data_IF_002327469272
#
_entry.id   IF_002327469272
#
_cell.length_a   1.000
_cell.length_b   1.000
_cell.length_c   1.000
_cell.angle_alpha   90.00
_cell.angle_beta   90.00
_cell.angle_gamma   90.00
#
_symmetry.space_group_name_H-M   'P 1'
#
loop_
_entity.id
_entity.type
_entity.pdbx_description
1 polymer ?
#
# COMPACT_ATOMS: atom_id res chain seq x y z
N UNK A 1 29.94 64.36 -23.72
CA UNK A 1 30.61 63.21 -24.25
C UNK A 1 31.46 62.98 -23.55
N UNK A 2 31.48 61.75 -23.07
CA UNK A 2 32.68 61.34 -21.63
C UNK A 2 33.08 59.49 -22.25
N UNK A 3 34.18 59.62 -23.38
CA UNK A 3 34.75 58.03 -24.28
C UNK A 3 34.66 56.92 -22.89
N UNK A 4 34.43 55.90 -23.42
CA UNK A 4 33.95 54.64 -22.36
C UNK A 4 35.55 54.10 -21.99
N UNK A 5 35.53 53.74 -20.50
CA UNK A 5 36.59 53.49 -19.67
C UNK A 5 36.74 51.93 -20.34
N UNK A 6 38.17 51.54 -20.48
CA UNK A 6 38.19 50.37 -20.17
C UNK A 6 38.42 49.69 -19.14
N UNK A 7 37.55 48.68 -18.82
CA UNK A 7 37.72 47.89 -17.74
C UNK A 7 38.42 46.42 -17.97
N UNK A 8 39.97 46.65 -17.93
CA UNK A 8 40.59 45.46 -18.36
C UNK A 8 42.10 45.45 -17.93
N UNK A 9 42.72 46.65 -17.20
CA UNK A 9 43.92 46.50 -16.54
C UNK A 9 43.76 45.88 -15.48
N UNK A 10 44.60 44.88 -15.28
CA UNK A 10 45.24 44.05 -14.10
C UNK A 10 45.62 44.63 -12.64
N UNK A 11 45.58 44.41 -11.50
CA UNK A 11 45.75 44.83 -10.42
C UNK A 11 47.37 45.18 -10.39
N UNK A 12 47.46 46.64 -10.65
CA UNK A 12 49.38 46.87 -9.98
C UNK A 12 49.73 46.05 -8.82
N UNK A 13 50.62 45.10 -8.79
CA UNK A 13 51.00 44.60 -7.56
C UNK A 13 51.69 46.16 -6.82
N UNK A 14 50.86 46.46 -5.79
CA UNK A 14 51.91 47.57 -5.39
C UNK A 14 52.63 46.91 -4.11
N UNK A 15 54.29 47.47 -4.36
CA UNK A 15 55.06 46.88 -4.09
C UNK A 15 55.78 47.45 -2.70
N UNK A 16 55.11 46.43 -1.25
CA UNK A 16 55.66 47.31 -0.10
C UNK A 16 56.69 48.30 -0.03
N UNK A 17 56.48 49.02 0.92
CA UNK A 17 57.21 50.49 1.43
C UNK A 17 58.63 49.24 2.19
N UNK A 18 59.97 49.20 1.65
CA UNK A 18 60.85 48.60 2.31
C UNK A 18 61.59 49.65 3.08
N UNK A 19 61.71 49.55 4.27
CA UNK A 19 62.54 49.83 5.33
C UNK A 19 61.49 50.46 6.35
N UNK A 20 61.28 49.46 7.05
CA UNK A 20 61.13 49.71 8.66
C UNK A 20 62.35 48.59 9.52
N UNK A 21 63.03 49.97 9.90
CA UNK A 21 64.23 49.65 11.26
C UNK A 21 63.68 48.05 12.22
N UNK A 22 64.29 46.75 11.47
CA UNK A 22 64.21 45.90 12.26
C UNK A 22 65.51 45.41 13.22
N UNK A 23 65.03 46.56 14.31
CA UNK A 23 65.89 46.00 15.18
C UNK A 23 65.29 46.59 16.77
N UNK A 24 63.94 46.14 17.10
CA UNK A 24 64.03 46.14 18.85
C UNK A 24 62.64 45.59 19.31
N UNK A 25 62.00 45.41 18.14
CA UNK A 25 60.66 44.60 18.40
C UNK A 25 60.42 43.15 19.30
N UNK A 26 61.64 42.23 19.66
CA UNK A 26 61.98 40.76 20.30
C UNK A 26 62.12 41.65 21.63
N UNK A 27 63.04 42.42 22.34
CA UNK A 27 63.06 43.13 23.17
C UNK A 27 61.96 43.75 23.93
N UNK A 28 61.24 44.43 23.39
CA UNK A 28 59.93 45.24 23.60
C UNK A 28 58.94 44.02 24.19
N UNK A 29 58.74 43.36 23.62
CA UNK A 29 57.48 41.88 23.45
C UNK A 29 57.84 41.23 24.21
N UNK A 30 59.40 40.53 24.92
CA UNK A 30 59.89 39.68 26.29
C UNK A 30 59.41 40.71 27.08
N UNK A 31 60.13 41.94 27.21
CA UNK A 31 59.68 42.88 28.56
C UNK A 31 58.11 42.68 28.66
N UNK A 32 57.36 42.94 27.71
CA UNK A 32 55.69 42.49 27.86
C UNK A 32 55.59 42.22 28.75
N UNK A 33 55.83 40.64 28.38
CA UNK A 33 55.67 39.34 28.83
C UNK A 33 56.20 39.04 30.26
N UNK A 34 57.35 39.68 30.55
CA UNK A 34 57.53 39.44 31.63
C UNK A 34 56.64 40.58 32.63
N UNK A 35 56.38 41.67 32.09
CA UNK A 35 55.44 42.76 32.74
C UNK A 35 54.01 42.28 33.20
N UNK A 36 53.53 40.96 32.50
CA UNK A 36 52.32 40.65 31.90
C UNK A 36 52.21 39.54 33.20
N UNK A 37 53.17 38.83 33.34
CA UNK A 37 53.74 37.76 34.23
C UNK A 37 54.08 38.72 35.61
N UNK A 38 54.87 39.81 35.64
CA UNK A 38 54.81 39.89 36.77
C UNK A 38 53.46 40.97 37.58
N UNK A 39 52.62 40.90 36.96
CA UNK A 39 51.20 41.81 36.98
C UNK A 39 50.74 40.55 37.26
N UNK A 40 50.23 39.18 36.68
CA UNK A 40 49.77 38.02 36.77
C UNK A 40 50.45 37.55 38.13
N UNK A 41 51.23 37.34 38.64
CA UNK A 41 51.92 36.85 39.89
C UNK A 41 51.38 37.97 41.17
N UNK A 42 51.56 39.18 40.83
CA UNK A 42 51.37 40.30 41.56
C UNK A 42 50.01 40.34 42.16
N UNK A 43 48.86 40.09 41.01
CA UNK A 43 47.39 39.86 40.85
C UNK A 43 47.18 38.75 41.45
N UNK A 44 48.06 37.27 41.74
CA UNK A 44 47.54 36.50 42.44
C UNK A 44 47.89 35.83 43.96
N UNK A 45 49.16 36.97 44.50
CA UNK A 45 49.46 37.00 45.57
C UNK A 45 48.23 38.30 46.30
N UNK A 46 47.77 39.23 45.39
CA UNK A 46 46.81 40.08 46.11
C UNK A 46 45.54 40.34 45.49
N UNK A 47 44.66 39.32 45.83
CA UNK A 47 43.11 39.66 45.13
C UNK A 47 42.64 40.25 45.68
N UNK A 48 42.48 40.47 46.94
CA UNK A 48 41.62 41.81 47.38
C UNK A 48 42.17 42.90 47.12
N UNK A 49 43.42 43.22 47.16
CA UNK A 49 43.83 44.73 46.18
C UNK A 49 43.45 44.75 44.80
N UNK A 50 43.35 43.72 44.14
CA UNK A 50 43.22 44.08 42.67
C UNK A 50 41.66 44.51 42.77
N UNK A 51 40.47 43.34 43.76
CA UNK A 51 39.37 43.75 43.48
C UNK A 51 38.83 45.33 43.94
N UNK A 52 39.63 45.32 44.90
CA UNK A 52 39.06 46.62 45.55
C UNK A 52 39.90 48.06 44.20
N UNK A 53 40.63 47.88 43.50
CA UNK A 53 41.52 48.56 42.31
C UNK A 53 39.99 48.79 41.16
N UNK A 54 40.05 47.74 41.32
CA UNK A 54 39.10 47.06 40.25
C UNK A 54 37.48 47.78 40.43
N UNK A 55 37.21 47.87 41.55
CA UNK A 55 36.19 48.37 42.32
C UNK A 55 35.97 50.05 42.15
N UNK A 56 37.10 50.72 42.54
CA UNK A 56 37.41 52.26 42.71
C UNK A 56 37.61 52.45 40.88
N UNK A 57 38.47 51.42 40.01
CA UNK A 57 38.20 51.40 38.61
C UNK A 57 36.81 51.80 38.07
N UNK A 58 36.32 51.00 38.55
CA UNK A 58 34.70 50.88 37.84
C UNK A 58 33.64 52.24 38.95
N UNK A 59 33.82 52.33 39.91
CA UNK A 59 33.14 53.63 40.49
C UNK A 59 33.62 55.01 39.53
N UNK A 60 34.90 54.72 39.19
CA UNK A 60 35.32 56.19 38.16
C UNK A 60 35.26 56.52 36.56
N UNK A 61 35.41 54.98 36.40
CA UNK A 61 34.95 54.90 34.65
C UNK A 61 34.38 54.66 34.23
N UNK A 62 33.33 53.72 34.91
CA UNK A 62 32.03 52.94 34.53
C UNK A 62 31.20 54.05 33.19
N UNK A 63 30.96 55.07 34.12
CA UNK A 63 30.15 56.24 32.92
C UNK A 63 31.39 56.70 31.91
N UNK A 64 32.25 56.83 32.21
CA UNK A 64 33.01 57.12 30.89
C UNK A 64 33.18 56.26 29.93
N UNK A 65 33.16 54.70 29.94
CA UNK A 65 33.50 53.71 29.22
C UNK A 65 31.74 53.42 28.86
N UNK A 66 31.34 53.52 29.34
CA UNK A 66 28.96 53.67 28.90
C UNK A 66 29.75 54.95 28.03
N UNK A 67 29.70 56.18 28.15
CA UNK A 67 29.95 57.09 27.36
C UNK A 67 30.69 56.41 25.70
N UNK A 68 32.21 56.28 26.04
CA UNK A 68 32.76 55.71 24.88
C UNK A 68 31.98 55.06 24.30
N UNK A 69 31.19 53.89 24.72
CA UNK A 69 30.95 52.53 24.04
C UNK A 69 29.61 53.54 23.41
N UNK A 70 28.47 54.55 23.89
CA UNK A 70 27.48 54.80 23.00
C UNK A 70 27.71 55.83 22.54
N UNK A 71 29.20 56.23 21.85
CA UNK A 71 29.42 56.94 21.24
C UNK A 71 30.00 56.60 20.06
N UNK A 72 30.49 55.08 20.25
CA UNK A 72 31.09 54.56 19.65
C UNK A 72 29.96 53.56 18.46
N UNK A 73 28.88 53.11 18.87
CA UNK A 73 27.57 52.74 18.71
C UNK A 73 27.04 54.04 17.92
N UNK A 74 27.29 55.25 18.40
CA UNK A 74 26.19 56.52 17.43
C UNK A 74 27.45 56.55 15.68
N UNK A 75 28.50 56.19 16.53
CA UNK A 75 30.00 56.54 14.99
C UNK A 75 29.40 55.55 13.90
N UNK A 76 29.09 54.09 14.62
CA UNK A 76 28.87 52.86 13.74
C UNK A 76 27.59 52.76 13.14
N UNK A 77 26.67 53.10 13.43
CA UNK A 77 25.16 53.68 13.12
C UNK A 77 25.67 54.50 12.12
N UNK A 78 25.82 55.61 12.22
CA UNK A 78 26.42 56.46 10.91
C UNK A 78 26.90 56.28 10.12
N UNK A 79 28.24 55.11 10.26
CA UNK A 79 28.24 54.53 8.93
C UNK A 79 27.81 53.73 8.47
N UNK A 80 26.94 52.64 9.10
CA UNK A 80 25.88 52.15 8.31
C UNK A 80 24.71 52.60 7.60
N UNK A 81 24.10 53.92 7.61
CA UNK A 81 23.35 55.10 7.16
C UNK A 81 23.98 55.27 6.30
N UNK A 82 25.30 56.10 6.13
CA UNK A 82 25.76 56.38 5.08
C UNK A 82 26.36 54.89 4.29
N UNK A 83 26.41 54.02 4.27
CA UNK A 83 26.74 52.63 3.21
C UNK A 83 25.57 52.60 2.54
N UNK A 84 24.25 52.71 3.59
CA UNK A 84 23.09 52.46 3.24
C UNK A 84 22.06 53.12 1.90
N UNK A 85 22.26 54.86 2.51
CA UNK A 85 22.70 55.70 1.37
C UNK A 85 22.71 55.79 0.04
N UNK A 86 24.36 55.15 0.10
CA UNK A 86 25.26 55.03 -1.03
C UNK A 86 24.91 53.97 -1.66
N UNK A 87 24.03 52.91 -1.37
CA UNK A 87 23.73 51.81 -1.83
C UNK A 87 22.21 51.88 -2.21
N UNK A 88 21.75 53.02 -1.61
CA UNK A 88 20.50 53.37 -2.04
C UNK A 88 20.33 54.21 -3.61
N UNK A 89 21.20 55.29 -3.40
CA UNK A 89 21.19 56.13 -4.65
C UNK A 89 22.04 55.14 -5.80
N UNK A 90 23.01 54.20 -5.28
CA UNK A 90 23.18 52.74 -6.28
C UNK A 90 21.91 52.56 -6.94
N UNK A 91 21.09 51.66 -6.06
CA UNK A 91 19.93 51.27 -6.73
C UNK A 91 19.02 52.21 -7.48
N UNK A 92 19.01 53.24 -6.93
CA UNK A 92 17.88 54.51 -8.16
C UNK A 92 18.66 54.72 -9.02
N UNK A 93 20.38 54.87 -9.01
CA UNK A 93 20.84 55.09 -10.60
C UNK A 93 20.93 53.56 -11.63
N UNK A 94 20.72 52.60 -11.07
CA UNK A 94 20.48 51.44 -11.59
C UNK A 94 19.37 50.94 -11.93
N UNK A 95 18.04 51.45 -11.26
CA UNK A 95 16.91 51.71 -11.75
C UNK A 95 17.02 52.53 -13.26
N UNK A 96 16.81 53.62 -12.63
CA UNK A 96 17.13 54.72 -13.72
C UNK A 96 17.48 54.28 -15.26
N UNK A 97 18.75 53.47 -15.25
CA UNK A 97 19.76 53.30 -16.46
C UNK A 97 18.80 52.15 -16.65
N UNK A 98 18.39 51.39 -16.17
CA UNK A 98 17.33 49.86 -16.73
C UNK A 98 16.14 50.20 -17.64
N UNK A 99 15.48 51.82 -16.93
CA UNK A 99 14.63 52.16 -17.12
C UNK A 99 14.95 53.21 -18.34
N UNK A 100 15.89 53.75 -18.98
CA UNK A 100 16.38 54.76 -20.00
C UNK A 100 17.05 53.64 -20.74
N UNK A 101 17.61 52.79 -20.59
CA UNK A 101 18.30 51.73 -21.36
C UNK A 101 17.84 50.03 -21.61
N UNK A 102 16.03 49.93 -21.72
CA UNK A 102 15.67 48.15 -22.33
C UNK A 102 16.30 47.87 -22.97
N UNK A 103 16.35 47.78 -24.30
CA UNK A 103 17.03 47.42 -25.49
C UNK A 103 18.86 47.13 -24.95
N UNK A 104 19.68 48.01 -24.25
CA UNK A 104 20.98 47.07 -24.17
C UNK A 104 20.75 46.30 -22.98
N UNK A 105 19.74 46.66 -22.05
CA UNK A 105 19.75 45.35 -20.99
C UNK A 105 19.11 43.82 -21.98
N UNK A 106 18.50 44.25 -22.78
CA UNK A 106 17.99 42.79 -23.53
C UNK A 106 19.23 42.09 -24.27
N UNK A 107 19.61 43.03 -24.82
CA UNK A 107 21.26 42.75 -25.25
C UNK A 107 22.08 41.78 -24.05
N UNK A 108 22.19 42.76 -23.49
CA UNK A 108 23.31 42.03 -22.53
C UNK A 108 22.58 40.93 -21.69
N UNK A 109 21.83 40.74 -21.54
CA UNK A 109 21.07 39.43 -21.24
C UNK A 109 21.28 38.65 -21.85
N UNK A 110 20.46 38.12 -23.34
CA UNK A 110 20.73 37.56 -24.56
C UNK A 110 22.59 37.29 -24.78
N UNK A 111 23.37 38.08 -25.09
CA UNK A 111 24.66 37.43 -24.75
C UNK A 111 25.55 37.02 -23.68
N UNK A 112 24.73 36.91 -22.25
CA UNK A 112 24.99 36.59 -20.97
C UNK A 112 24.54 35.12 -21.25
N UNK A 113 22.61 34.68 -21.47
CA UNK A 113 22.58 33.75 -21.43
C UNK A 113 22.98 33.00 -22.46
N UNK A 114 23.17 33.46 -23.58
CA UNK A 114 24.14 32.58 -24.72
C UNK A 114 25.45 32.40 -24.38
N UNK A 115 26.51 33.26 -23.92
CA UNK A 115 27.61 32.78 -22.56
C UNK A 115 27.61 31.12 -21.78
N UNK A 116 26.49 31.70 -21.30
CA UNK A 116 26.39 30.77 -19.99
C UNK A 116 25.07 29.19 -20.21
N UNK A 117 24.76 29.07 -21.14
CA UNK A 117 23.82 28.32 -21.98
C UNK A 117 24.10 27.17 -21.05
N UNK A 118 24.98 26.69 -21.44
CA UNK A 118 25.54 25.52 -20.32
C UNK A 118 25.45 25.64 -19.26
N UNK A 119 25.98 26.53 -18.36
CA UNK A 119 25.62 26.90 -16.90
C UNK A 119 24.10 26.67 -16.85
N UNK A 120 23.80 27.27 -17.50
CA UNK A 120 22.11 27.27 -17.13
C UNK A 120 21.48 26.29 -16.82
N UNK A 121 21.48 25.47 -18.19
CA UNK A 121 21.29 24.12 -18.32
C UNK A 121 21.60 23.27 -17.36
N UNK A 122 22.75 23.05 -16.75
CA UNK A 122 23.11 22.20 -15.62
C UNK A 122 22.67 22.55 -14.36
N UNK A 123 22.42 23.91 -14.33
CA UNK A 123 21.74 24.29 -13.31
C UNK A 123 20.27 24.24 -12.75
N UNK A 124 19.77 24.47 -13.90
CA UNK A 124 18.31 23.86 -14.34
C UNK A 124 18.23 22.32 -14.22
N UNK A 125 19.16 21.18 -14.61
CA UNK A 125 18.88 19.65 -14.16
C UNK A 125 19.65 19.46 -13.27
N UNK A 126 20.33 20.42 -12.42
CA UNK A 126 20.84 19.79 -10.83
C UNK A 126 19.43 20.68 -10.37
N UNK A 127 18.53 21.46 -10.20
CA UNK A 127 17.37 21.85 -9.96
C UNK A 127 16.35 20.58 -10.58
N UNK A 128 15.99 20.56 -11.30
CA UNK A 128 15.02 19.23 -11.43
C UNK A 128 15.43 17.87 -11.34
N UNK A 129 16.72 18.00 -11.10
CA UNK A 129 17.06 16.35 -9.91
C UNK A 129 16.34 16.14 -8.92
N UNK A 130 16.82 17.59 -7.77
CA UNK A 130 16.37 17.58 -6.28
C UNK A 130 15.41 17.79 -6.25
N UNK A 131 14.33 18.36 -7.29
CA UNK A 131 12.65 18.46 -7.13
C UNK A 131 12.19 17.93 -8.18
N UNK A 132 12.58 17.07 -8.76
CA UNK A 132 11.71 16.24 -9.89
C UNK A 132 10.74 15.91 -8.81
N UNK A 133 10.28 15.66 -7.58
CA UNK A 133 9.49 14.87 -7.20
C UNK A 133 8.11 16.15 -6.67
N UNK A 134 8.70 17.30 -6.30
CA UNK A 134 7.79 18.39 -6.14
C UNK A 134 7.57 19.13 -7.40
N UNK A 135 8.02 18.89 -8.69
CA UNK A 135 7.68 19.59 -9.81
C UNK A 135 6.59 18.63 -10.42
N UNK A 136 6.61 17.24 -10.53
CA UNK A 136 5.80 16.37 -10.78
C UNK A 136 4.41 16.84 -10.15
N UNK A 137 4.48 16.87 -9.15
CA UNK A 137 3.32 16.76 -8.08
C UNK A 137 2.64 18.13 -8.05
N UNK A 138 3.27 19.24 -8.55
CA UNK A 138 2.36 20.49 -8.91
C UNK A 138 2.33 20.01 -10.54
N UNK A 139 2.64 19.34 -11.47
CA UNK A 139 2.27 19.23 -12.39
C UNK A 139 0.75 18.20 -12.56
N UNK A 140 1.47 17.45 -11.74
CA UNK A 140 0.15 16.40 -11.44
C UNK A 140 -1.52 17.39 -10.70
N UNK A 141 -1.14 17.97 -9.83
CA UNK A 141 -1.91 19.10 -8.99
C UNK A 141 -2.77 19.67 -10.59
N UNK A 142 -2.10 20.20 -11.13
CA UNK A 142 -2.57 21.15 -12.00
C UNK A 142 -3.16 20.28 -13.09
N UNK A 143 -3.15 19.04 -13.30
CA UNK A 143 -3.75 18.46 -14.64
C UNK A 143 -5.47 17.81 -13.86
N UNK A 144 -5.21 17.30 -12.52
CA UNK A 144 -6.17 16.78 -11.47
C UNK A 144 -7.39 17.99 -11.25
N UNK A 145 -6.76 19.20 -10.82
CA UNK A 145 -7.55 20.43 -11.06
C UNK A 145 -8.52 21.38 -12.05
N UNK A 146 -8.05 20.29 -12.90
CA UNK A 146 -8.81 20.82 -14.39
C UNK A 146 -8.60 19.72 -15.78
N UNK A 147 -9.30 18.77 -15.50
CA UNK A 147 -8.86 17.59 -16.51
C UNK A 147 -9.13 17.68 -17.64
N UNK A 148 -10.51 18.28 -17.86
CA UNK A 148 -11.61 19.26 -19.33
C UNK A 148 -10.55 19.95 -19.92
N UNK A 149 -10.00 20.41 -18.95
CA UNK A 149 -9.01 22.01 -19.94
C UNK A 149 -7.83 21.12 -20.47
N UNK A 150 -6.94 20.18 -19.61
CA UNK A 150 -6.01 19.27 -20.14
C UNK A 150 -5.97 18.64 -21.14
N UNK A 151 -7.72 17.81 -21.31
CA UNK A 151 -7.86 17.05 -22.35
C UNK A 151 -7.92 18.47 -23.58
N UNK A 152 -8.54 19.14 -23.58
CA UNK A 152 -8.49 20.50 -24.49
C UNK A 152 -7.59 20.52 -24.82
N UNK A 153 -6.52 21.26 -23.91
CA UNK A 153 -4.84 21.26 -24.54
C UNK A 153 -4.73 20.03 -25.39
N UNK A 154 -4.21 19.18 -24.79
CA UNK A 154 -4.14 18.14 -25.59
C UNK A 154 -4.21 17.45 -26.67
N UNK A 155 -5.69 17.96 -26.91
CA UNK A 155 -6.21 17.92 -28.67
C UNK A 155 -6.05 19.03 -29.68
N UNK A 156 -5.69 20.31 -29.25
CA UNK A 156 -5.77 21.34 -29.64
C UNK A 156 -4.35 21.58 -30.15
N UNK A 157 -3.39 20.79 -29.14
CA UNK A 157 -1.89 20.11 -29.59
C UNK A 157 -1.60 19.31 -30.68
N UNK A 158 -2.40 17.90 -30.50
CA UNK A 158 -2.72 17.13 -31.00
C UNK A 158 -3.20 17.31 -32.62
N UNK A 159 -3.91 18.25 -32.68
CA UNK A 159 -4.72 18.84 -34.04
C UNK A 159 -3.18 19.50 -34.77
N UNK A 160 -2.94 20.86 -33.66
CA UNK A 160 -2.14 21.42 -34.36
C UNK A 160 -0.50 21.16 -34.86
N UNK A 161 -0.33 19.77 -34.35
CA UNK A 161 1.21 19.07 -34.63
C UNK A 161 0.55 17.76 -35.46
N UNK A 162 -0.48 17.43 -35.89
CA UNK A 162 -0.96 16.15 -37.01
C UNK A 162 0.15 15.95 -38.46
N UNK A 163 0.56 16.77 -38.60
CA UNK A 163 1.58 16.38 -39.54
C UNK A 163 3.22 15.67 -38.88
N UNK A 164 3.45 16.81 -37.79
CA UNK A 164 4.54 16.10 -36.84
C UNK A 164 4.30 14.43 -36.52
N UNK A 165 3.23 14.76 -35.87
CA UNK A 165 2.91 12.95 -35.44
C UNK A 165 3.02 12.01 -36.43
N UNK A 166 2.68 12.80 -37.18
CA UNK A 166 2.71 11.78 -38.89
C UNK A 166 4.13 11.38 -39.36
N UNK A 167 4.82 12.61 -39.45
CA UNK A 167 6.37 12.10 -39.51
C UNK A 167 7.19 11.52 -38.22
N UNK A 168 6.50 11.79 -37.34
CA UNK A 168 7.28 10.94 -36.37
C UNK A 168 7.12 9.26 -36.25
N UNK A 169 5.78 9.14 -36.77
CA UNK A 169 5.26 7.42 -36.76
C UNK A 169 5.81 7.02 -38.32
N UNK A 170 6.32 7.90 -39.49
CA UNK A 170 7.04 7.60 -40.74
C UNK A 170 8.36 7.19 -40.32
N UNK A 171 8.71 7.92 -39.49
CA UNK A 171 10.49 7.55 -39.04
C UNK A 171 10.36 6.71 -37.70
N UNK A 172 9.32 6.19 -37.12
CA UNK A 172 9.57 5.10 -36.36
C UNK A 172 8.89 3.69 -37.57
N UNK A 173 8.65 4.04 -38.56
CA UNK A 173 8.24 2.45 -39.47
C UNK A 173 9.36 3.18 -40.73
N UNK A 174 10.25 3.61 -40.73
CA UNK A 174 11.53 3.45 -41.46
C UNK A 174 12.56 2.40 -41.13
N UNK A 175 12.56 2.39 -39.23
CA UNK A 175 13.29 1.40 -39.24
C UNK A 175 11.96 -0.34 -39.21
N UNK A 176 12.68 -0.90 -39.85
CA UNK A 176 12.24 -2.09 -40.29
C UNK A 176 12.12 -3.14 -39.25
N UNK A 177 12.80 -3.48 -38.65
CA UNK A 177 13.15 -4.12 -37.46
C UNK A 177 12.09 -4.00 -36.20
N UNK A 178 12.68 -2.73 -36.19
CA UNK A 178 10.99 -2.06 -34.73
C UNK A 178 9.81 -2.21 -35.47
N UNK A 179 9.57 -2.19 -37.07
CA UNK A 179 8.31 -1.91 -37.13
C UNK A 179 7.84 -3.38 -36.95
N UNK A 180 8.64 -4.03 -37.76
CA UNK A 180 8.12 -5.63 -37.41
C UNK A 180 8.07 -6.21 -35.69
N UNK A 181 9.36 -5.90 -35.11
CA UNK A 181 8.76 -6.45 -33.72
C UNK A 181 7.24 -5.96 -32.93
N UNK A 182 7.26 -4.60 -33.63
CA UNK A 182 5.62 -3.92 -32.98
C UNK A 182 4.58 -4.83 -33.84
N UNK A 183 4.54 -4.99 -34.82
CA UNK A 183 3.73 -5.97 -35.48
C UNK A 183 3.58 -7.26 -35.08
N UNK A 184 4.95 -8.15 -34.77
CA UNK A 184 4.61 -9.19 -34.07
C UNK A 184 3.94 -9.67 -32.68
N UNK A 185 4.95 -8.33 -32.00
CA UNK A 185 3.70 -8.18 -30.50
C UNK A 185 2.35 -7.78 -31.14
N UNK A 186 1.90 -6.99 -31.79
CA UNK A 186 0.45 -6.85 -31.74
C UNK A 186 -0.08 -8.20 -32.73
N UNK A 187 0.30 -8.99 -33.65
CA UNK A 187 -0.01 -10.24 -33.78
C UNK A 187 0.09 -10.72 -32.34
N UNK A 188 0.93 -11.27 -31.47
CA UNK A 188 0.81 -12.10 -30.55
C UNK A 188 -0.01 -12.14 -29.60
N UNK A 189 -0.68 -10.40 -28.77
CA UNK A 189 -1.49 -10.06 -28.82
C UNK A 189 -3.00 -10.35 -28.73
N UNK A 190 -3.43 -9.88 -30.06
CA UNK A 190 -4.60 -10.78 -30.42
C UNK A 190 -4.74 -12.62 -30.69
N UNK A 191 -3.47 -12.58 -30.87
CA UNK A 191 -3.72 -14.42 -30.33
C UNK A 191 -3.88 -14.94 -29.27
N UNK A 192 -3.45 -14.10 -28.13
CA UNK A 192 -3.65 -14.35 -26.75
C UNK A 192 -5.63 -13.77 -26.56
N UNK A 193 -5.48 -13.13 -26.91
CA UNK A 193 -6.68 -12.64 -26.48
C UNK A 193 -8.22 -13.50 -27.06
N UNK A 194 -7.96 -14.26 -28.64
CA UNK A 194 -8.97 -15.04 -29.22
C UNK A 194 -8.13 -16.37 -28.43
N UNK A 195 -6.77 -16.49 -27.71
CA UNK A 195 -6.81 -17.90 -26.96
C UNK A 195 -8.41 -17.78 -25.85
N UNK A 196 -7.65 -16.62 -25.11
CA UNK A 196 -8.45 -16.41 -23.97
C UNK A 196 -10.21 -16.36 -23.99
N UNK A 197 -10.69 -16.14 -24.85
CA UNK A 197 -11.93 -16.18 -25.17
C UNK A 197 -12.57 -17.50 -25.78
N UNK A 198 -11.76 -18.26 -26.14
CA UNK A 198 -11.80 -19.66 -26.78
C UNK A 198 -11.75 -20.72 -25.60
N UNK A 199 -11.26 -20.17 -24.60
CA UNK A 199 -11.08 -20.74 -23.30
C UNK A 199 -12.44 -20.64 -22.22
N UNK A 200 -13.34 -19.69 -22.76
CA UNK A 200 -14.05 -18.81 -22.01
C UNK A 200 -13.94 -17.82 -20.34
N UNK A 201 -12.62 -17.46 -20.96
CA UNK A 201 -11.98 -16.45 -20.23
C UNK A 201 -12.56 -15.01 -20.77
N UNK A 202 -13.28 -13.92 -19.51
CA UNK A 202 -13.25 -13.17 -19.99
C UNK A 202 -11.90 -12.30 -20.34
N UNK A 203 -12.15 -11.58 -21.75
CA UNK A 203 -10.92 -10.61 -22.23
C UNK A 203 -10.70 -9.28 -20.79
N UNK A 204 -9.36 -9.26 -20.33
CA UNK A 204 -8.96 -8.94 -19.56
C UNK A 204 -9.28 -7.35 -19.49
N UNK A 205 -10.42 -7.30 -18.35
CA UNK A 205 -11.24 -6.18 -18.36
C UNK A 205 -10.08 -5.05 -17.47
N UNK A 206 -9.52 -4.65 -18.32
CA UNK A 206 -8.72 -3.16 -17.94
C UNK A 206 -9.88 -2.35 -17.83
N UNK A 207 -10.19 -2.50 -16.62
CA UNK A 207 -10.71 -1.22 -15.83
C UNK A 207 -10.28 -0.25 -16.01
N UNK A 208 -10.28 0.87 -16.65
CA UNK A 208 -9.61 1.84 -17.33
C UNK A 208 -9.99 2.68 -16.12
N UNK A 209 -9.34 2.64 -15.03
CA UNK A 209 -9.00 3.48 -13.69
C UNK A 209 -8.19 4.83 -14.56
N UNK A 210 -8.83 5.82 -14.68
CA UNK A 210 -8.08 7.03 -14.89
C UNK A 210 -6.81 7.58 -13.92
N UNK A 211 -5.67 7.79 -14.80
CA UNK A 211 -4.55 8.31 -13.79
C UNK A 211 -4.91 9.33 -12.70
N UNK A 212 -6.41 9.76 -12.80
CA UNK A 212 -6.71 10.63 -11.66
C UNK A 212 -7.44 9.42 -10.65
N UNK A 213 -7.82 8.79 -10.85
CA UNK A 213 -8.60 7.82 -10.22
C UNK A 213 -7.54 6.82 -9.68
N UNK A 214 -7.10 6.82 -10.10
CA UNK A 214 -5.57 5.47 -9.23
C UNK A 214 -4.84 6.56 -8.29
N UNK A 215 -4.82 7.40 -8.70
CA UNK A 215 -4.27 8.33 -7.34
C UNK A 215 -5.08 8.65 -6.05
N UNK A 216 -6.36 8.95 -6.52
CA UNK A 216 -7.40 9.53 -5.66
C UNK A 216 -7.28 7.82 -5.18
N UNK A 217 -7.46 6.28 -5.46
CA UNK A 217 -7.09 5.20 -4.80
C UNK A 217 -5.84 5.15 -3.70
N UNK A 218 -5.22 5.43 -4.45
CA UNK A 218 -3.69 5.35 -3.87
C UNK A 218 -3.87 6.68 -2.59
N UNK A 219 -4.37 7.70 -2.25
CA UNK A 219 -4.87 8.57 -1.71
C UNK A 219 -5.31 7.56 -0.39
N UNK A 220 -6.78 7.23 -0.85
CA UNK A 220 -7.58 6.94 0.12
C UNK A 220 -7.26 5.53 0.93
N UNK A 221 -6.38 4.38 -0.15
CA UNK A 221 -5.52 3.63 0.49
C UNK A 221 -4.32 3.79 1.51
N UNK A 222 -3.45 4.78 1.35
CA UNK A 222 -2.76 5.75 2.41
C UNK A 222 -3.79 5.85 3.38
N UNK A 223 -4.44 6.42 2.89
CA UNK A 223 -5.76 7.33 4.27
C UNK A 223 -5.62 6.03 5.31
N UNK A 224 -6.37 5.20 4.70
CA UNK A 224 -7.58 4.20 5.48
C UNK A 224 -6.10 3.29 6.08
N UNK A 225 -4.46 2.77 5.59
CA UNK A 225 -3.70 2.50 6.42
C UNK A 225 -3.29 3.13 6.79
N UNK A 226 -3.09 4.05 6.82
CA UNK A 226 -2.49 5.42 8.06
C UNK A 226 -3.50 5.49 9.43
N UNK A 227 -4.64 5.43 9.46
CA UNK A 227 -5.58 5.05 10.59
C UNK A 227 -4.43 4.67 11.58
N UNK A 228 -4.08 5.07 13.02
CA UNK A 228 -4.08 3.93 13.65
C UNK A 228 -5.53 3.33 14.72
N UNK A 229 -6.45 3.22 14.11
CA UNK A 229 -7.88 2.54 15.03
C UNK A 229 -7.78 1.53 13.49
N UNK A 230 -7.02 1.38 12.61
CA UNK A 230 -7.62 0.46 11.55
C UNK A 230 -7.17 -0.88 12.15
N UNK A 231 -6.13 -1.36 12.54
CA UNK A 231 -5.66 -2.57 13.31
C UNK A 231 -6.67 -3.04 14.31
N UNK A 232 -7.28 -2.30 14.76
CA UNK A 232 -8.30 -2.50 16.22
C UNK A 232 -9.79 -2.84 15.66
N UNK A 233 -9.67 -1.87 14.79
CA UNK A 233 -11.34 -2.58 13.81
C UNK A 233 -11.37 -3.20 13.58
N UNK A 234 -10.59 -4.13 12.49
CA UNK A 234 -9.97 -5.16 11.47
C UNK A 234 -10.41 -6.24 13.16
N UNK A 235 -9.94 -6.20 13.92
CA UNK A 235 -9.56 -7.07 15.20
C UNK A 235 -11.26 -7.40 15.25
N UNK A 236 -11.81 -6.18 15.93
CA UNK A 236 -13.50 -6.26 16.47
C UNK A 236 -13.87 -6.93 15.58
N UNK A 237 -14.15 -6.13 14.20
CA UNK A 237 -15.07 -7.24 13.09
C UNK A 237 -14.57 -8.35 13.10
N UNK A 238 -13.52 -8.64 12.95
CA UNK A 238 -12.89 -10.09 13.01
C UNK A 238 -13.63 -11.43 13.91
N UNK A 239 -13.21 -10.83 15.01
CA UNK A 239 -13.75 -11.43 16.53
C UNK A 239 -15.46 -11.49 16.52
N UNK A 240 -16.07 -10.46 15.99
CA UNK A 240 -17.40 -10.22 16.11
C UNK A 240 -17.91 -11.18 15.03
N UNK A 241 -17.28 -11.05 13.73
CA UNK A 241 -17.47 -11.99 13.10
C UNK A 241 -17.72 -13.66 12.68
N UNK A 242 -16.55 -13.96 13.95
CA UNK A 242 -16.03 -15.42 14.17
C UNK A 242 -16.90 -15.44 15.23
N UNK A 243 -17.34 -14.83 16.35
CA UNK A 243 -18.01 -15.03 17.21
C UNK A 243 -20.06 -15.36 16.65
N UNK A 244 -20.01 -14.41 16.07
CA UNK A 244 -21.50 -14.53 15.18
C UNK A 244 -21.55 -16.08 14.63
N UNK A 245 -20.55 -16.22 13.82
CA UNK A 245 -20.52 -17.59 12.54
C UNK A 245 -20.49 -18.60 13.90
N UNK A 246 -19.78 -18.62 14.88
CA UNK A 246 -19.72 -20.01 15.67
C UNK A 246 -21.21 -19.71 16.25
N UNK A 247 -21.89 -18.79 16.70
CA UNK A 247 -22.66 -18.49 17.82
C UNK A 247 -24.15 -19.56 16.54
N UNK A 248 -24.08 -19.04 15.04
CA UNK A 248 -25.18 -19.65 14.20
C UNK A 248 -24.87 -20.99 14.25
N UNK A 249 -23.30 -21.60 14.55
CA UNK A 249 -23.32 -22.52 13.80
C UNK A 249 -23.58 -23.50 14.90
N UNK A 250 -23.70 -22.89 16.00
CA UNK A 250 -24.15 -23.99 17.38
C UNK A 250 -25.29 -23.87 17.86
N UNK A 251 -26.05 -22.72 17.79
CA UNK A 251 -27.32 -21.83 18.14
C UNK A 251 -28.67 -21.97 17.01
N UNK A 252 -27.85 -21.69 15.64
CA UNK A 252 -28.55 -21.45 14.77
C UNK A 252 -30.22 -22.69 14.54
N UNK A 253 -30.25 -23.59 14.84
CA UNK A 253 -31.80 -24.19 15.09
C UNK A 253 -32.51 -23.70 15.94
N UNK A 254 -32.23 -23.30 17.15
CA UNK A 254 -32.62 -22.79 18.43
C UNK A 254 -32.96 -21.16 18.05
N UNK A 255 -32.34 -20.30 17.74
CA UNK A 255 -32.06 -18.68 17.03
C UNK A 255 -33.87 -18.89 15.80
N UNK A 256 -33.34 -19.88 15.11
CA UNK A 256 -34.74 -19.87 13.64
C UNK A 256 -35.93 -20.07 14.86
N UNK A 257 -36.03 -21.44 15.17
CA UNK A 257 -37.24 -21.03 16.55
C UNK A 257 -38.22 -20.72 17.10
N UNK A 258 -36.94 -19.78 17.42
CA UNK A 258 -37.50 -18.55 18.26
C UNK A 258 -37.84 -17.43 17.50
N UNK A 259 -37.23 -17.01 15.89
CA UNK A 259 -37.92 -16.68 15.29
C UNK A 259 -39.13 -17.07 14.41
N UNK A 260 -39.48 -18.15 14.25
CA UNK A 260 -40.26 -18.77 13.81
C UNK A 260 -41.59 -18.59 14.78
N UNK A 261 -41.86 -18.66 16.16
CA UNK A 261 -42.63 -18.19 17.39
C UNK A 261 -42.48 -16.48 17.30
N UNK A 262 -41.71 -15.93 16.90
CA UNK A 262 -41.86 -14.00 16.66
C UNK A 262 -42.75 -14.13 15.51
N UNK A 263 -42.34 -14.29 14.17
CA UNK A 263 -43.27 -14.58 12.80
C UNK A 263 -44.52 -14.62 13.25
N UNK A 264 -44.67 -15.61 14.21
CA UNK A 264 -46.02 -16.60 13.82
C UNK A 264 -47.01 -15.78 14.98
N UNK A 265 -46.09 -14.99 16.25
CA UNK A 265 -46.86 -14.30 17.14
C UNK A 265 -47.10 -12.68 16.14
N UNK A 266 -46.40 -12.47 15.43
CA UNK A 266 -46.31 -11.01 14.78
C UNK A 266 -47.44 -11.12 13.53
N UNK A 267 -47.54 -12.43 12.80
CA UNK A 267 -48.96 -12.24 12.32
C UNK A 267 -50.29 -12.52 13.07
N UNK A 268 -50.16 -13.26 14.27
CA UNK A 268 -51.33 -12.98 15.03
C UNK A 268 -52.15 -11.63 14.83
N UNK A 269 -50.66 -10.72 15.08
CA UNK A 269 -51.41 -9.29 15.68
C UNK A 269 -50.99 -8.44 14.43
N UNK A 270 -51.51 -8.95 12.84
CA UNK A 270 -51.46 -8.33 12.00
C UNK A 270 -50.34 -7.89 11.22
N UNK A 271 -49.34 -7.72 11.76
CA UNK A 271 -47.90 -6.93 11.01
C UNK A 271 -47.40 -7.77 10.35
N UNK A 272 -46.70 -6.44 9.48
CA UNK A 272 -45.96 -6.75 8.25
C UNK A 272 -45.49 -8.00 8.32
N UNK A 273 -45.11 -9.03 7.76
CA UNK A 273 -44.35 -10.25 7.78
C UNK A 273 -42.81 -10.24 7.13
N UNK A 274 -41.85 -10.53 8.50
CA UNK A 274 -40.37 -10.20 8.55
C UNK A 274 -39.69 -11.55 8.35
N UNK A 275 -38.75 -11.58 7.35
CA UNK A 275 -38.02 -13.60 7.35
C UNK A 275 -37.90 -13.75 8.49
N UNK A 276 -38.03 -14.86 8.97
CA UNK A 276 -37.14 -15.78 10.04
C UNK A 276 -35.75 -15.48 10.41
N UNK A 277 -35.53 -15.56 9.23
CA UNK A 277 -33.77 -15.41 9.34
C UNK A 277 -33.20 -13.90 9.83
N UNK A 278 -34.01 -13.40 9.11
CA UNK A 278 -33.40 -11.67 9.71
C UNK A 278 -33.91 -11.84 11.32
N UNK A 279 -35.02 -12.21 11.70
CA UNK A 279 -35.15 -12.03 13.21
C UNK A 279 -33.81 -12.55 14.13
N UNK A 280 -33.89 -14.47 13.28
CA UNK A 280 -32.58 -15.23 14.41
C UNK A 280 -31.39 -14.58 14.35
N UNK A 281 -30.56 -14.02 13.07
CA UNK A 281 -29.44 -13.56 12.68
C UNK A 281 -29.74 -12.09 13.91
N UNK A 282 -30.57 -10.98 13.77
CA UNK A 282 -30.67 -10.12 14.75
C UNK A 282 -30.72 -10.36 16.01
N UNK A 283 -31.48 -11.31 16.54
CA UNK A 283 -31.08 -12.05 17.69
C UNK A 283 -29.61 -12.68 17.86
N UNK A 284 -28.99 -13.04 17.14
CA UNK A 284 -27.60 -13.64 17.29
C UNK A 284 -26.62 -12.34 17.36
N UNK A 285 -26.46 -11.52 16.59
CA UNK A 285 -25.99 -10.09 16.78
C UNK A 285 -26.33 -9.52 17.95
N UNK A 286 -27.48 -9.46 18.98
CA UNK A 286 -27.46 -9.10 19.87
C UNK A 286 -26.96 -9.48 20.86
N UNK A 287 -26.86 -10.71 21.09
CA UNK A 287 -25.82 -11.95 22.14
C UNK A 287 -24.33 -11.76 21.69
N UNK A 288 -23.91 -11.41 20.61
CA UNK A 288 -22.87 -11.60 20.16
C UNK A 288 -22.10 -10.04 21.10
N UNK A 289 -22.95 -8.63 20.48
CA UNK A 289 -22.97 -7.65 21.27
C UNK A 289 -22.98 -7.42 22.57
N UNK A 290 -23.86 -8.00 23.29
CA UNK A 290 -23.61 -8.42 24.87
C UNK A 290 -22.74 -8.68 25.44
N UNK A 291 -21.77 -10.04 24.94
CA UNK A 291 -20.91 -10.73 25.25
C UNK A 291 -19.97 -10.08 24.65
N UNK A 292 -19.30 -9.31 23.90
CA UNK A 292 -18.16 -8.26 23.59
C UNK A 292 -18.60 -7.19 24.07
N UNK A 293 -17.38 -7.02 24.91
CA UNK A 293 -17.61 -5.83 26.29
C UNK A 293 -16.98 -4.73 25.47
N UNK A 294 -16.52 -4.34 24.00
CA UNK A 294 -15.98 -3.46 23.17
C UNK A 294 -15.97 -3.48 21.77
N UNK A 295 -17.01 -2.74 21.27
CA UNK A 295 -17.75 -3.29 19.51
C UNK A 295 -17.66 -1.55 19.31
N UNK A 296 -16.77 -0.53 20.13
CA UNK A 296 -17.16 0.55 19.73
C UNK A 296 -16.54 1.36 18.13
N UNK A 297 -15.59 0.42 17.60
CA UNK A 297 -15.19 0.78 16.42
C UNK A 297 -16.01 0.19 15.81
N UNK A 298 -16.91 -0.49 15.57
CA UNK A 298 -17.51 -1.45 14.74
C UNK A 298 -18.98 -0.07 14.34
N UNK A 299 -19.12 0.25 13.07
CA UNK A 299 -20.10 0.88 12.34
C UNK A 299 -21.61 -0.40 12.05
N UNK A 300 -22.37 0.25 12.08
CA UNK A 300 -24.04 -0.74 11.33
C UNK A 300 -23.48 -1.17 10.15
N UNK A 301 -22.76 -0.56 9.06
CA UNK A 301 -22.44 -1.12 7.95
C UNK A 301 -21.37 -2.53 8.43
N UNK A 302 -20.52 -2.57 9.40
CA UNK A 302 -19.60 -3.43 9.70
C UNK A 302 -20.53 -4.64 10.08
N UNK A 303 -21.48 -4.56 10.89
CA UNK A 303 -22.05 -5.28 11.83
C UNK A 303 -22.82 -6.31 10.46
N UNK A 304 -23.80 -4.89 9.17
CA UNK A 304 -24.26 -5.57 8.67
C UNK A 304 -23.20 -6.42 7.52
N UNK A 305 -22.31 -6.24 7.35
CA UNK A 305 -21.26 -6.83 6.56
C UNK A 305 -20.85 -8.49 7.50
N UNK A 306 -21.30 -8.42 8.79
CA UNK A 306 -20.50 -9.96 9.55
C UNK A 306 -21.80 -10.72 9.26
N UNK A 307 -23.16 -9.88 9.17
CA UNK A 307 -23.70 -10.91 8.77
C UNK A 307 -24.07 -11.42 7.79
N UNK A 308 -24.13 -10.50 6.81
CA UNK A 308 -23.70 -11.35 4.97
C UNK A 308 -22.71 -12.35 5.03
N UNK A 309 -21.44 -12.06 5.81
CA UNK A 309 -20.73 -12.96 5.77
C UNK A 309 -20.93 -14.52 6.34
N UNK A 310 -21.52 -14.08 7.71
CA UNK A 310 -21.71 -15.14 8.21
C UNK A 310 -23.12 -15.82 7.48
N UNK A 311 -24.04 -15.49 6.75
CA UNK A 311 -25.17 -16.20 6.15
C UNK A 311 -24.51 -16.88 4.89
N UNK A 312 -23.94 -16.42 4.70
CA UNK A 312 -22.62 -17.21 3.68
C UNK A 312 -21.91 -18.39 4.15
N UNK A 313 -21.25 -18.15 4.54
CA UNK A 313 -20.29 -19.41 6.04
C UNK A 313 -21.01 -20.70 6.31
N UNK A 314 -21.44 -20.12 7.27
CA UNK A 314 -22.25 -20.91 8.17
C UNK A 314 -23.15 -22.01 7.37
N UNK A 315 -23.99 -21.70 6.37
CA UNK A 315 -24.30 -23.30 6.04
C UNK A 315 -23.52 -23.64 5.22
N UNK A 316 -22.29 -23.09 4.17
CA UNK A 316 -21.52 -23.89 3.93
C UNK A 316 -20.54 -24.64 4.64
N UNK A 317 -20.04 -24.06 6.47
CA UNK A 317 -19.63 -24.91 7.03
C UNK A 317 -20.01 -26.03 7.60
N UNK A 318 -21.82 -25.92 7.73
CA UNK A 318 -22.79 -27.00 8.13
C UNK A 318 -22.93 -27.60 7.01
N UNK A 319 -22.81 -27.64 5.94
CA UNK A 319 -22.56 -28.42 5.07
C UNK A 319 -22.04 -29.29 5.06
N UNK A 320 -20.77 -29.22 4.92
CA UNK A 320 -19.25 -29.86 5.06
C UNK A 320 -19.36 -30.49 6.47
N UNK A 321 -19.90 -30.11 7.39
CA UNK A 321 -19.63 -31.15 8.72
C UNK A 321 -20.91 -31.95 8.61
N UNK A 322 -21.81 -31.93 8.20
CA UNK A 322 -22.94 -32.98 7.39
C UNK A 322 -22.35 -34.09 6.46
N UNK A 323 -21.41 -33.64 5.45
CA UNK A 323 -20.83 -33.86 4.64
C UNK A 323 -19.64 -35.41 5.16
N UNK A 324 -18.77 -34.67 6.17
CA UNK A 324 -17.62 -35.03 6.69
C UNK A 324 -18.09 -36.66 7.73
N UNK A 325 -19.65 -35.77 8.25
CA UNK A 325 -20.75 -36.35 9.01
C UNK A 325 -20.39 -37.79 8.35
N UNK A 326 -21.45 -37.70 7.40
CA UNK A 326 -21.77 -38.63 6.40
C UNK A 326 -20.76 -39.96 5.46
N UNK A 327 -19.67 -39.44 5.19
CA UNK A 327 -18.65 -39.91 4.83
C UNK A 327 -17.91 -40.85 5.73
N UNK A 328 -18.30 -40.21 7.13
CA UNK A 328 -17.65 -40.97 8.25
C UNK A 328 -18.52 -41.89 9.03
N UNK A 329 -19.50 -41.61 8.89
CA UNK A 329 -20.63 -42.55 9.39
C UNK A 329 -21.00 -43.90 8.25
N UNK A 330 -20.21 -43.43 6.87
CA UNK A 330 -20.45 -44.90 6.12
C UNK A 330 -19.68 -45.55 6.40
N UNK A 331 -18.04 -44.81 6.04
CA UNK A 331 -17.38 -46.08 6.19
C UNK A 331 -16.71 -46.58 7.66
N UNK A 332 -17.37 -46.15 8.70
CA UNK A 332 -17.33 -46.49 10.10
C UNK A 332 -18.47 -47.74 9.70
N UNK A 333 -19.30 -47.42 9.44
CA UNK A 333 -20.67 -48.60 9.25
C UNK A 333 -20.34 -49.66 7.65
N UNK A 334 -19.87 -49.50 7.28
CA UNK A 334 -19.28 -50.69 6.36
C UNK A 334 -18.15 -51.61 7.04
N UNK A 335 -17.11 -50.93 7.32
CA UNK A 335 -16.03 -51.50 8.22
C UNK A 335 -16.46 -52.69 9.37
N UNK A 336 -17.69 -52.23 9.89
CA UNK A 336 -18.64 -52.61 10.90
C UNK A 336 -19.68 -53.95 10.54
N UNK A 337 -20.18 -53.76 9.55
CA UNK A 337 -20.94 -54.53 8.53
C UNK A 337 -20.82 -55.31 7.65
N UNK A 338 -19.72 -55.22 7.05
CA UNK A 338 -18.73 -55.83 5.86
C UNK A 338 -19.39 -56.59 5.36
N UNK A 339 -19.39 -58.14 5.84
CA UNK A 339 -19.76 -59.53 5.81
C UNK A 339 -21.34 -59.12 5.28
N UNK A 340 -22.13 -58.58 6.25
CA UNK A 340 -23.72 -58.64 6.02
C UNK A 340 -24.20 -57.43 4.67
N UNK A 341 -23.13 -56.55 4.40
CA UNK A 341 -23.20 -55.51 3.23
C UNK A 341 -23.36 -56.08 2.11
N UNK A 342 -21.94 -57.36 1.91
CA UNK A 342 -21.53 -57.76 1.12
C UNK A 342 -22.92 -59.23 0.49
N UNK A 343 -23.69 -60.02 1.70
CA UNK A 343 -24.52 -60.65 1.26
C UNK A 343 -25.54 -60.14 0.90
N UNK A 344 -25.99 -59.03 1.88
CA UNK A 344 -27.15 -58.27 1.24
C UNK A 344 -27.23 -57.39 -0.34
N UNK A 345 -25.95 -57.44 -0.75
CA UNK A 345 -25.58 -56.66 -2.16
C UNK A 345 -25.25 -57.46 -3.21
N UNK A 346 -25.37 -59.00 -2.98
CA UNK A 346 -25.48 -59.95 -3.66
C UNK A 346 -26.85 -60.52 -4.01
N UNK A 347 -27.72 -60.35 -2.78
CA UNK A 347 -29.02 -60.52 -2.63
C UNK A 347 -29.72 -59.60 -3.90
N UNK A 348 -29.59 -58.65 -3.36
CA UNK A 348 -29.84 -57.50 -4.54
C UNK A 348 -29.66 -57.78 -5.87
N UNK A 349 -28.24 -58.18 -5.97
CA UNK A 349 -27.82 -58.32 -7.69
C UNK A 349 -28.77 -59.48 -8.06
N UNK A 350 -28.89 -60.74 -7.15
CA UNK A 350 -30.20 -61.54 -7.73
C UNK A 350 -30.86 -60.87 -8.11
N UNK A 351 -32.06 -60.63 -7.11
CA UNK A 351 -33.12 -60.12 -7.21
C UNK A 351 -33.01 -58.56 -8.81
N UNK A 352 -31.95 -58.78 -9.01
CA UNK A 352 -31.79 -57.50 -10.06
C UNK A 352 -32.02 -58.39 -11.50
N UNK A 353 -31.29 -59.57 -11.83
CA UNK A 353 -31.21 -59.97 -12.25
C UNK A 353 -32.41 -61.16 -12.60
N UNK A 354 -33.16 -61.37 -11.38
CA UNK A 354 -34.70 -62.01 -11.34
C UNK A 354 -35.54 -60.59 -12.64
N UNK A 355 -35.48 -59.38 -11.95
CA UNK A 355 -36.37 -58.39 -13.02
C UNK A 355 -35.55 -57.86 -14.53
N UNK A 356 -34.87 -58.48 -15.14
CA UNK A 356 -34.12 -58.44 -16.28
C UNK A 356 -33.49 -57.05 -16.27
N UNK A 357 -32.69 -56.90 -15.19
CA UNK A 357 -32.06 -55.50 -14.90
C UNK A 357 -30.59 -56.22 -15.23
N UNK A 358 -29.31 -55.09 -15.38
CA UNK A 358 -27.91 -55.48 -15.18
C UNK A 358 -27.58 -55.70 -14.17
N UNK A 359 -26.27 -56.58 -13.44
CA UNK A 359 -25.97 -56.80 -12.49
C UNK A 359 -24.56 -55.63 -12.18
N UNK A 360 -24.97 -54.77 -11.06
CA UNK A 360 -24.05 -53.90 -10.46
C UNK A 360 -23.04 -54.15 -9.68
N UNK A 361 -21.58 -54.01 -10.06
CA UNK A 361 -20.92 -54.73 -8.93
C UNK A 361 -20.67 -54.55 -7.69
N UNK A 362 -20.67 -55.80 -6.81
CA UNK A 362 -21.16 -55.99 -5.68
C UNK A 362 -20.58 -54.68 -4.59
N UNK A 363 -19.36 -54.28 -5.02
CA UNK A 363 -19.02 -52.83 -4.26
C UNK A 363 -19.78 -51.70 -4.48
N UNK A 364 -20.13 -51.32 -5.33
CA UNK A 364 -21.07 -50.20 -5.83
C UNK A 364 -22.24 -50.65 -4.62
N UNK A 365 -23.04 -51.45 -4.62
CA UNK A 365 -24.14 -51.67 -3.96
C UNK A 365 -24.19 -52.06 -2.75
N UNK A 366 -22.63 -52.58 -2.02
CA UNK A 366 -22.56 -51.83 -0.50
C UNK A 366 -22.23 -50.85 -0.24
N UNK A 367 -21.97 -49.97 -0.89
CA UNK A 367 -21.66 -48.10 -0.91
C UNK A 367 -23.32 -47.90 -0.72
N UNK A 368 -23.96 -48.27 -1.89
CA UNK A 368 -25.51 -47.75 -1.60
C UNK A 368 -26.29 -47.89 -1.03
N UNK A 369 -26.00 -49.44 -0.57
CA UNK A 369 -26.80 -49.91 0.96
C UNK A 369 -26.85 -49.02 2.24
N UNK A 370 -25.09 -49.29 2.18
CA UNK A 370 -24.45 -48.55 3.54
C UNK A 370 -24.81 -47.21 3.81
N UNK A 371 -24.81 -46.20 2.33
CA UNK A 371 -25.07 -44.53 2.33
C UNK A 371 -26.72 -44.42 3.16
N UNK A 372 -27.84 -45.49 2.52
CA UNK A 372 -29.29 -45.67 2.50
C UNK A 372 -29.43 -45.52 4.07
N UNK A 373 -28.35 -46.46 4.65
CA UNK A 373 -28.83 -47.12 6.15
C UNK A 373 -28.42 -46.10 6.90
N UNK A 374 -27.03 -44.84 6.67
CA UNK A 374 -26.41 -44.29 7.30
C UNK A 374 -27.37 -42.72 6.93
N UNK A 375 -27.75 -42.31 6.21
CA UNK A 375 -28.62 -41.21 5.54
C UNK A 375 -29.38 -41.38 6.75
N UNK A 376 -30.16 -42.16 7.14
CA UNK A 376 -31.55 -42.09 7.77
C UNK A 376 -31.18 -42.12 9.37
N UNK A 377 -29.97 -41.88 9.82
CA UNK A 377 -28.99 -41.82 11.28
C UNK A 377 -28.52 -40.23 11.23
N UNK A 378 -27.86 -39.70 10.36
CA UNK A 378 -26.62 -38.92 10.15
C UNK A 378 -27.65 -37.76 9.35
N UNK A 379 -27.79 -36.30 9.90
CA UNK A 379 -28.44 -35.08 9.43
C UNK A 379 -28.12 -34.80 7.71
N UNK A 380 -29.17 -35.27 7.17
CA UNK A 380 -28.64 -35.09 5.30
C UNK A 380 -29.18 -33.75 5.02
N UNK A 381 -30.09 -33.17 5.57
CA UNK A 381 -30.72 -31.59 5.23
C UNK A 381 -30.20 -31.04 4.47
N UNK A 382 -28.95 -30.70 4.71
CA UNK A 382 -27.98 -29.39 3.87
C UNK A 382 -27.16 -30.28 2.84
N UNK A 383 -27.52 -31.49 2.73
CA UNK A 383 -26.15 -32.35 1.16
C UNK A 383 -27.27 -32.16 0.48
N UNK A 384 -26.77 -31.55 -1.03
CA UNK A 384 -27.38 -31.81 -2.26
C UNK A 384 -27.49 -33.28 -2.90
N UNK A 385 -27.98 -33.31 -4.11
CA UNK A 385 -27.47 -34.79 -4.58
C UNK A 385 -26.24 -34.97 -5.16
N UNK A 386 -25.62 -34.21 -5.37
CA UNK A 386 -23.95 -33.95 -5.68
C UNK A 386 -22.79 -34.61 -4.81
N UNK A 387 -23.20 -33.48 -3.66
CA UNK A 387 -22.74 -34.27 -2.46
C UNK A 387 -22.86 -35.82 -1.84
N UNK A 388 -24.27 -36.27 -2.25
CA UNK A 388 -24.30 -37.70 -2.25
C UNK A 388 -23.54 -38.60 -2.69
N UNK A 389 -23.52 -38.12 -4.63
CA UNK A 389 -22.86 -38.88 -5.41
C UNK A 389 -20.76 -38.61 -5.04
N UNK A 390 -20.85 -37.02 -4.55
CA UNK A 390 -19.43 -36.99 -3.92
C UNK A 390 -19.00 -38.06 -3.35
N UNK A 391 -19.87 -38.37 -2.01
CA UNK A 391 -19.01 -38.76 -0.74
C UNK A 391 -19.25 -40.57 -1.52
N UNK A 392 -20.33 -41.16 -2.31
CA UNK A 392 -20.41 -42.34 -2.90
C UNK A 392 -18.87 -42.72 -3.71
N UNK A 393 -18.52 -42.09 -4.50
CA UNK A 393 -17.23 -41.09 -5.24
C UNK A 393 -15.62 -41.63 -4.36
N UNK A 394 -16.03 -40.89 -2.96
CA UNK A 394 -14.73 -40.89 -2.02
C UNK A 394 -14.50 -42.07 -1.69
N UNK A 395 -15.46 -42.65 -1.06
CA UNK A 395 -16.25 -43.93 -0.34
C UNK A 395 -15.20 -45.34 -1.31
N UNK A 396 -16.05 -45.24 -2.36
CA UNK A 396 -15.85 -46.24 -3.58
C UNK A 396 -13.78 -46.50 -3.64
N UNK A 397 -13.88 -45.27 -3.71
CA UNK A 397 -12.13 -44.86 -3.25
C UNK A 397 -11.40 -45.87 -2.46
N UNK A 398 -11.67 -45.92 -1.09
CA UNK A 398 -11.72 -46.19 0.12
C UNK A 398 -12.02 -47.96 -0.31
N UNK A 399 -13.00 -48.20 -0.72
CA UNK A 399 -13.31 -49.54 -0.77
C UNK A 399 -12.16 -50.41 -1.60
N UNK A 400 -12.34 -49.78 -2.95
CA UNK A 400 -11.18 -50.58 -3.71
C UNK A 400 -9.44 -50.10 -3.40
N UNK A 401 -9.03 -49.18 -2.52
CA UNK A 401 -8.09 -49.38 -1.80
C UNK A 401 -7.83 -49.92 -0.67
N UNK A 402 -9.10 -51.01 -0.21
CA UNK A 402 -8.49 -51.25 1.27
C UNK A 402 -8.02 -52.76 0.42
N UNK A 403 -6.76 -53.30 0.07
CA UNK A 403 -6.39 -54.45 -0.36
C UNK A 403 -7.17 -55.84 0.43
N UNK A 404 -8.15 -56.20 -0.39
CA UNK A 404 -8.63 -57.53 0.00
C UNK A 404 -7.38 -58.06 0.24
N UNK A 405 -6.90 -59.26 1.31
CA UNK A 405 -6.32 -60.45 2.27
C UNK A 405 -6.66 -61.07 0.83
N UNK A 406 -6.04 -60.99 -0.23
CA UNK A 406 -6.44 -62.13 -1.16
C UNK A 406 -4.98 -62.71 -1.46
N UNK A 407 -4.85 -63.66 -0.79
CA UNK A 407 -3.45 -64.64 -0.73
C UNK A 407 -3.51 -65.94 0.67
N UNK A 408 -4.72 -65.99 1.04
CA UNK A 408 -4.86 -67.11 1.53
C UNK A 408 -5.27 -68.46 0.79
N UNK A 409 -5.46 -68.72 -0.13
CA UNK A 409 -5.80 -69.53 -1.19
C UNK A 409 -4.31 -69.95 -1.96
N UNK A 410 -3.49 -70.89 -0.54
CA UNK A 410 -2.43 -71.65 -1.58
C UNK A 410 -2.93 -72.56 -0.89
N UNK A 411 -3.64 -73.73 -1.51
CA UNK A 411 -3.95 -75.00 -1.36
C UNK A 411 -4.58 -75.92 -2.52
N UNK A 412 -3.47 -75.97 -3.48
CA UNK A 412 -3.76 -76.42 -4.64
C UNK A 412 -3.60 -78.10 -3.95
N UNK A 413 -4.98 -79.09 -4.11
CA UNK A 413 -4.52 -80.55 -3.83
C UNK A 413 -3.64 -81.20 -5.17
N UNK A 414 -2.34 -81.46 -4.93
CA UNK A 414 -1.64 -82.12 -6.27
C UNK A 414 -2.41 -83.39 -6.21
N UNK A 415 -1.85 -83.43 -7.44
CA UNK A 415 -3.17 -84.30 -8.16
C UNK A 415 -2.14 -85.41 -8.44
N UNK A 416 -2.31 -86.55 -8.01
CA UNK A 416 -1.96 -88.23 -7.86
C UNK A 416 -1.65 -88.25 -9.60
N UNK A 417 -0.81 -88.68 -10.11
CA UNK A 417 -0.31 -89.22 -11.16
C UNK A 417 -0.64 -90.88 -10.67
N UNK A 418 -1.51 -91.67 -11.02
CA UNK A 418 -1.73 -92.60 -11.65
C UNK A 418 -0.65 -93.34 -12.43
N UNK A 419 -0.25 -94.42 -12.31
CA UNK A 419 0.51 -95.40 -13.01
C UNK A 419 -0.58 -96.55 -13.55
N UNK A 420 -0.54 -96.82 -14.45
CA UNK A 420 -1.58 -98.28 -14.94
C UNK A 420 -1.01 -98.07 -16.96
#
# INVERSE_FOLDING_TARGET
MNGPTDENTPPQQKEPPDHRHVDDDGRRDIRRQRQAENRRKWAAENPDRVRELNRLWRVEHLEHARQQNRESMRRAAARRRRQEEVRARGRERAKLWREEHPERRREYQQRWVEQNRDKIREYYQRYYEHHRDEVNARAIARRDADPERTRQITKAWAERNKERRAAWQRTRRSDPDIYQAELAANAAARRLKRQLSGLGLPPKQLHPSTAAERRLNDREADAYFADPAQPEHVRQFTVFAESLTELMLKNGDHLREIGNAYVANRARMGLPPVAVESVAYGRAVELVMQRMRRVDLLTGRDVAAAVRSTQAEAPRIERQRQFDGLVKGIVAHMHRNSVRLRADAEMENKARAHRGKPQVPAEVLVVQIAMKQVSERVPTNRLTADDAREAARIIGRHVSATPDTRRASVGSPAQGRSLG
#
